data_IF_592522923674
#
_entry.id   IF_592522923674
#
_cell.length_a   1.000
_cell.length_b   1.000
_cell.length_c   1.000
_cell.angle_alpha   90.00
_cell.angle_beta   90.00
_cell.angle_gamma   90.00
#
_symmetry.space_group_name_H-M   'P 1'
#
loop_
_entity.id
_entity.type
_entity.pdbx_description
1 polymer ?
#
# COMPACT_ATOMS: atom_id res chain seq x y z
N UNK A 1 10.62 -50.54 -20.01
CA UNK A 1 8.86 -50.08 -20.24
C UNK A 1 8.55 -48.95 -19.43
N UNK A 2 8.98 -47.93 -19.12
CA UNK A 2 8.67 -47.02 -17.62
C UNK A 2 6.87 -46.56 -18.56
N UNK A 3 5.96 -46.59 -17.13
CA UNK A 3 4.68 -46.46 -17.05
C UNK A 3 4.67 -44.79 -17.51
N UNK A 4 3.70 -44.20 -18.60
CA UNK A 4 3.55 -43.13 -18.53
C UNK A 4 2.71 -42.91 -17.38
N UNK A 5 2.06 -41.31 -16.86
CA UNK A 5 0.97 -40.77 -15.88
C UNK A 5 2.07 -41.11 -14.48
N UNK A 6 3.54 -40.78 -14.40
CA UNK A 6 3.54 -40.14 -12.42
C UNK A 6 2.22 -38.39 -12.80
N UNK A 7 1.57 -38.03 -12.18
CA UNK A 7 1.35 -36.92 -11.53
C UNK A 7 1.95 -36.00 -11.43
N UNK A 8 2.24 -34.63 -11.78
CA UNK A 8 3.52 -33.95 -10.77
C UNK A 8 2.31 -33.71 -10.12
N UNK A 9 3.15 -33.38 -8.65
CA UNK A 9 2.76 -33.17 -7.39
C UNK A 9 2.39 -31.13 -7.79
N UNK A 10 0.34 -31.47 -7.11
CA UNK A 10 -0.02 -30.00 -7.16
C UNK A 10 0.44 -29.46 -6.31
N UNK A 11 1.37 -28.40 -6.39
CA UNK A 11 2.02 -27.41 -5.05
C UNK A 11 0.63 -26.25 -5.19
N UNK A 12 -0.46 -26.36 -4.07
CA UNK A 12 -1.26 -25.41 -3.84
C UNK A 12 -0.64 -23.57 -3.74
N UNK A 13 -1.27 -22.88 -4.93
CA UNK A 13 -1.15 -22.02 -5.24
C UNK A 13 -1.67 -20.96 -3.82
N UNK A 14 -1.58 -20.30 -3.62
CA UNK A 14 -1.69 -19.03 -2.47
C UNK A 14 -2.79 -18.39 -3.58
N UNK A 15 -4.95 -18.57 -2.66
CA UNK A 15 -5.66 -18.27 -3.47
C UNK A 15 -5.89 -16.69 -3.50
N UNK A 16 -4.81 -15.85 -2.51
CA UNK A 16 -4.91 -14.35 -2.41
C UNK A 16 -3.41 -14.05 -2.62
N UNK A 17 -2.86 -13.30 -3.57
CA UNK A 17 -1.53 -13.24 -3.81
C UNK A 17 -1.05 -11.54 -3.01
N UNK A 18 0.36 -11.04 -3.51
CA UNK A 18 0.48 -9.93 -3.30
C UNK A 18 -0.03 -8.79 -4.18
N UNK A 19 -0.24 -9.71 -5.28
CA UNK A 19 -1.13 -8.35 -6.35
C UNK A 19 -2.68 -8.85 -5.96
N UNK A 20 -3.30 -9.94 -5.72
CA UNK A 20 -4.61 -9.34 -5.28
C UNK A 20 -4.52 -8.55 -3.66
N UNK A 21 -3.60 -8.56 -3.25
CA UNK A 21 -3.85 -7.88 -2.12
C UNK A 21 -3.45 -6.17 -2.17
N UNK A 22 -2.40 -5.86 -2.73
CA UNK A 22 -1.51 -4.61 -3.38
C UNK A 22 -1.83 -3.98 -4.69
N UNK A 23 -2.29 -4.89 -5.73
CA UNK A 23 -2.32 -4.74 -6.63
C UNK A 23 -0.54 -5.10 -7.49
N UNK A 24 -0.77 -4.99 -8.99
CA UNK A 24 0.76 -5.08 -9.35
C UNK A 24 1.97 -4.12 -8.63
N UNK A 25 2.46 -5.17 -8.45
CA UNK A 25 3.52 -4.13 -7.60
C UNK A 25 5.25 -4.48 -8.91
N UNK A 26 5.56 -3.20 -9.15
CA UNK A 26 6.97 -3.17 -10.00
C UNK A 26 8.12 -3.75 -9.48
N UNK A 27 8.68 -4.99 -9.40
CA UNK A 27 9.83 -5.35 -8.94
C UNK A 27 11.25 -4.53 -9.25
N UNK A 28 11.78 -4.06 -8.39
CA UNK A 28 12.99 -3.30 -8.12
C UNK A 28 14.33 -3.94 -9.15
N UNK A 29 14.26 -3.55 -10.04
CA UNK A 29 15.64 -4.13 -10.84
C UNK A 29 17.17 -3.42 -10.80
N UNK A 30 17.90 -3.89 -10.06
CA UNK A 30 18.91 -3.68 -10.01
C UNK A 30 19.97 -3.95 -10.91
N UNK A 31 19.49 -4.53 -11.94
CA UNK A 31 20.66 -4.86 -12.97
C UNK A 31 21.02 -3.95 -13.86
N UNK A 32 22.07 -3.43 -14.05
CA UNK A 32 22.63 -2.52 -14.98
C UNK A 32 22.07 -2.22 -16.61
N UNK A 33 22.02 -3.51 -16.89
CA UNK A 33 21.86 -3.51 -18.16
C UNK A 33 20.61 -3.43 -18.45
N UNK A 34 19.51 -3.76 -17.41
CA UNK A 34 18.15 -3.90 -17.62
C UNK A 34 17.60 -2.49 -17.33
N UNK A 35 18.52 -1.18 -16.89
CA UNK A 35 18.71 0.17 -16.51
C UNK A 35 17.69 1.15 -17.55
N UNK A 36 16.63 1.01 -17.86
CA UNK A 36 16.52 2.02 -19.37
C UNK A 36 16.36 3.43 -18.79
N UNK A 37 16.72 3.79 -17.85
CA UNK A 37 17.05 5.09 -17.63
C UNK A 37 18.37 5.72 -18.56
N UNK A 38 18.42 6.47 -19.50
CA UNK A 38 19.00 6.56 -20.60
C UNK A 38 19.41 8.09 -20.23
N UNK A 39 20.34 8.65 -20.21
CA UNK A 39 21.18 10.32 -19.49
C UNK A 39 22.27 10.43 -19.29
N UNK A 40 23.25 11.04 -19.23
CA UNK A 40 24.46 11.48 -18.41
C UNK A 40 23.74 12.45 -17.41
N UNK A 41 24.18 12.28 -16.78
CA UNK A 41 23.94 13.34 -15.11
C UNK A 41 24.27 14.80 -15.85
N UNK A 42 23.16 15.74 -15.90
CA UNK A 42 23.38 17.24 -16.57
C UNK A 42 22.45 17.24 -18.00
N UNK A 43 22.06 15.90 -18.34
CA UNK A 43 20.93 15.84 -19.74
C UNK A 43 19.70 16.80 -18.86
N UNK A 44 18.87 17.53 -19.97
CA UNK A 44 17.64 18.03 -19.51
C UNK A 44 16.74 16.82 -19.25
N UNK A 45 15.51 17.04 -18.51
CA UNK A 45 14.65 15.97 -18.08
C UNK A 45 13.17 16.82 -18.88
N UNK A 46 12.74 15.73 -19.46
CA UNK A 46 11.51 15.94 -19.79
C UNK A 46 10.65 17.36 -18.97
N UNK A 47 10.09 18.04 -19.62
CA UNK A 47 9.28 19.05 -19.31
C UNK A 47 8.31 18.67 -18.07
N UNK A 48 7.50 17.34 -18.52
CA UNK A 48 6.20 16.99 -17.93
C UNK A 48 6.80 16.38 -16.62
N UNK A 49 7.80 15.80 -16.48
CA UNK A 49 8.36 15.10 -15.19
C UNK A 49 8.91 16.48 -14.34
N UNK A 50 9.64 17.78 -14.46
CA UNK A 50 10.04 18.40 -14.38
C UNK A 50 8.86 19.54 -13.50
N UNK A 51 7.57 19.90 -14.25
CA UNK A 51 6.28 20.37 -14.29
C UNK A 51 5.24 19.70 -12.80
N UNK A 52 5.88 18.50 -12.45
CA UNK A 52 5.31 17.09 -11.66
C UNK A 52 6.20 17.33 -10.39
N UNK A 53 7.83 17.01 -10.42
CA UNK A 53 8.52 17.39 -8.80
C UNK A 53 8.35 18.40 -8.34
N UNK A 54 8.31 19.77 -9.80
CA UNK A 54 8.47 21.25 -8.87
C UNK A 54 7.38 21.45 -9.74
N UNK A 55 6.25 21.43 -8.48
CA UNK A 55 4.99 22.10 -8.98
C UNK A 55 5.45 23.71 -8.58
N UNK A 56 4.62 24.79 -8.79
CA UNK A 56 4.89 26.29 -8.63
C UNK A 56 5.18 26.76 -7.57
N UNK A 57 4.02 26.18 -6.31
CA UNK A 57 4.02 25.74 -5.31
C UNK A 57 5.65 25.72 -4.62
N UNK A 58 6.16 24.77 -4.77
CA UNK A 58 7.40 24.24 -4.78
C UNK A 58 8.53 25.20 -4.87
N UNK A 59 8.19 25.27 -6.41
CA UNK A 59 9.30 26.49 -6.92
C UNK A 59 9.21 27.79 -6.24
N UNK A 60 8.28 28.09 -5.67
CA UNK A 60 8.15 29.19 -4.98
C UNK A 60 9.04 29.45 -3.73
N UNK A 61 8.75 27.98 -3.00
CA UNK A 61 8.78 28.04 -1.83
C UNK A 61 10.42 27.51 -1.65
N UNK A 62 11.18 27.16 -2.68
CA UNK A 62 12.26 27.03 -2.97
C UNK A 62 13.61 27.92 -1.78
N UNK A 63 13.99 26.94 -1.10
CA UNK A 63 15.25 27.75 -0.61
C UNK A 63 14.30 28.58 0.87
N UNK A 64 12.99 28.62 0.48
CA UNK A 64 12.61 29.11 2.24
C UNK A 64 12.58 27.86 3.50
N UNK A 65 12.48 28.34 4.65
CA UNK A 65 12.23 27.53 5.66
C UNK A 65 10.54 27.44 6.31
N UNK A 66 10.06 26.81 6.90
CA UNK A 66 8.76 26.76 7.50
C UNK A 66 8.43 28.01 7.82
N UNK A 67 9.16 28.67 8.75
CA UNK A 67 8.94 30.17 9.28
C UNK A 67 8.51 30.96 7.94
N UNK A 68 9.08 30.96 6.63
CA UNK A 68 8.90 32.29 6.20
C UNK A 68 7.59 31.37 4.67
N UNK A 69 7.39 30.32 4.70
CA UNK A 69 6.68 30.02 3.59
C UNK A 69 5.49 30.24 3.95
N UNK A 70 4.68 30.35 5.09
CA UNK A 70 3.49 31.01 5.52
C UNK A 70 2.02 30.36 5.08
N UNK A 71 2.57 28.88 4.62
CA UNK A 71 1.76 27.32 4.15
C UNK A 71 0.91 26.94 5.45
N UNK A 72 -0.47 26.90 4.75
CA UNK A 72 -1.25 26.16 5.59
C UNK A 72 -0.93 24.61 5.47
N UNK A 73 0.30 24.46 6.84
CA UNK A 73 0.47 22.83 7.32
C UNK A 73 -0.30 22.64 7.94
N UNK A 74 -0.38 21.15 8.46
CA UNK A 74 -1.28 20.68 9.35
C UNK A 74 0.02 20.84 10.59
N UNK A 75 1.06 21.08 10.77
CA UNK A 75 2.25 21.47 11.29
C UNK A 75 1.88 22.64 11.89
N UNK A 76 2.68 22.89 13.15
CA UNK A 76 2.73 24.41 13.56
C UNK A 76 3.86 25.43 13.14
N UNK A 77 4.79 24.60 12.12
CA UNK A 77 5.88 24.85 11.62
C UNK A 77 6.08 25.34 10.13
N UNK A 78 4.93 25.27 9.83
CA UNK A 78 4.28 25.60 7.82
C UNK A 78 5.43 25.18 7.09
N UNK A 79 5.93 23.80 8.02
CA UNK A 79 6.96 23.22 7.33
C UNK A 79 6.80 22.62 5.43
N UNK A 80 7.81 23.32 4.93
CA UNK A 80 8.40 23.63 3.73
C UNK A 80 9.10 21.75 3.12
N UNK A 81 8.77 21.67 1.42
CA UNK A 81 9.72 20.73 1.50
C UNK A 81 11.02 20.02 1.58
N UNK A 82 11.97 21.63 2.08
CA UNK A 82 13.70 21.63 2.39
C UNK A 82 13.66 21.55 3.63
N UNK A 83 12.61 21.59 4.41
CA UNK A 83 12.89 21.30 6.19
C UNK A 83 12.96 19.92 6.69
N UNK A 84 12.21 19.01 6.03
CA UNK A 84 13.11 17.41 6.47
C UNK A 84 12.10 17.30 7.53
N UNK A 85 11.10 18.01 7.78
CA UNK A 85 9.93 17.50 7.92
C UNK A 85 9.06 15.98 8.06
N UNK A 86 8.70 15.08 8.84
CA UNK A 86 7.82 13.85 8.70
C UNK A 86 7.30 14.35 7.72
N UNK A 87 6.32 15.00 8.03
CA UNK A 87 5.30 14.92 6.35
C UNK A 87 5.58 15.22 4.69
N UNK A 88 7.26 15.46 5.43
CA UNK A 88 8.24 16.13 3.97
C UNK A 88 9.04 14.53 3.25
N UNK A 89 9.17 13.66 4.18
CA UNK A 89 9.60 12.54 4.33
C UNK A 89 9.34 11.31 3.83
N UNK A 90 7.77 11.47 3.34
CA UNK A 90 7.34 10.14 3.16
C UNK A 90 6.50 10.92 1.71
N UNK A 91 6.41 10.09 0.32
CA UNK A 91 5.78 10.68 -0.61
C UNK A 91 4.49 9.96 -0.36
N UNK A 92 3.24 11.29 -0.11
CA UNK A 92 2.17 10.72 0.07
C UNK A 92 0.85 11.33 -1.08
N UNK A 93 1.52 11.19 -1.75
CA UNK A 93 1.04 11.42 -3.38
C UNK A 93 0.12 9.87 -3.78
N UNK A 94 0.31 9.21 -3.26
CA UNK A 94 -0.35 8.06 -3.18
C UNK A 94 0.73 7.12 -4.63
N UNK A 95 1.84 7.73 -4.80
CA UNK A 95 2.24 6.53 -5.76
C UNK A 95 2.73 5.44 -5.06
N UNK A 96 2.51 4.00 -5.51
CA UNK A 96 3.05 2.84 -5.00
C UNK A 96 4.80 2.56 -4.79
N UNK A 97 5.21 2.92 -6.77
CA UNK A 97 7.04 3.03 -6.33
C UNK A 97 7.20 4.50 -6.50
N UNK A 98 8.72 4.91 -7.00
CA UNK A 98 9.25 5.80 -7.24
C UNK A 98 9.18 6.50 -8.82
N UNK A 99 8.79 5.73 -9.68
CA UNK A 99 8.58 6.03 -10.92
C UNK A 99 6.85 6.24 -11.24
N UNK A 100 5.98 6.03 -10.38
CA UNK A 100 4.42 6.09 -10.68
C UNK A 100 4.55 7.67 -10.38
N UNK A 101 3.33 7.90 -10.76
CA UNK A 101 3.08 9.02 -10.69
C UNK A 101 1.99 8.69 -9.81
N UNK A 102 1.96 9.43 -8.61
CA UNK A 102 0.70 9.88 -7.23
C UNK A 102 -0.37 10.52 -8.00
N UNK A 103 -1.51 9.96 -7.54
CA UNK A 103 -2.78 10.36 -8.42
C UNK A 103 -3.20 11.49 -7.10
N UNK A 104 -3.10 12.05 -6.22
CA UNK A 104 -2.93 12.85 -5.35
C UNK A 104 -4.17 12.78 -4.36
N UNK A 105 -3.49 12.06 -3.06
CA UNK A 105 -4.17 11.82 -2.27
C UNK A 105 -3.65 10.35 -1.80
N UNK A 106 -3.32 10.70 0.08
CA UNK A 106 -2.98 9.41 0.29
C UNK A 106 -3.79 8.18 -0.26
N UNK A 107 -3.15 6.99 -0.18
CA UNK A 107 -4.04 5.83 -1.16
C UNK A 107 -5.32 5.31 -0.16
N UNK A 108 -5.30 5.51 1.33
CA UNK A 108 -5.71 4.63 2.59
C UNK A 108 -7.14 6.20 2.32
N UNK A 109 -7.55 7.06 1.85
CA UNK A 109 -8.34 8.60 1.70
C UNK A 109 -9.46 7.86 0.71
N UNK A 110 -9.07 7.14 -0.24
CA UNK A 110 -10.24 6.77 -1.42
C UNK A 110 -11.04 5.61 -0.96
N UNK A 111 -12.58 6.01 -0.27
CA UNK A 111 -12.92 5.56 0.05
C UNK A 111 -14.08 5.12 -0.74
N UNK A 112 -14.93 3.90 -1.06
CA UNK A 112 -15.93 4.03 -1.98
C UNK A 112 -16.98 3.63 -0.61
N UNK A 113 -18.38 3.63 -1.29
CA UNK A 113 -19.41 2.89 -0.62
C UNK A 113 -20.04 1.57 -1.07
N UNK A 114 -19.64 0.34 -0.33
CA UNK A 114 -19.62 -0.85 -0.69
C UNK A 114 -21.11 -1.52 0.03
N UNK A 115 -21.91 -2.24 -0.78
CA UNK A 115 -22.59 -3.02 -0.25
C UNK A 115 -22.47 -4.04 0.79
N UNK A 116 -23.13 -4.34 1.34
CA UNK A 116 -22.70 -5.65 2.31
C UNK A 116 -22.20 -6.91 2.06
N UNK A 117 -22.42 -7.02 0.75
CA UNK A 117 -22.16 -8.14 0.07
C UNK A 117 -20.40 -8.14 -0.20
N UNK A 118 -19.37 -6.68 -0.83
CA UNK A 118 -18.60 -6.69 -0.98
C UNK A 118 -17.54 -6.30 0.12
N UNK A 119 -17.80 -6.76 1.13
CA UNK A 119 -17.25 -5.82 2.58
C UNK A 119 -16.29 -7.46 2.95
N UNK A 120 -15.34 -7.45 2.63
CA UNK A 120 -13.99 -8.92 2.97
C UNK A 120 -14.49 -9.80 1.47
N UNK A 121 -14.65 -11.31 2.34
CA UNK A 121 -14.65 -12.31 1.49
C UNK A 121 -16.04 -12.56 1.17
N UNK A 122 -17.21 -11.40 1.00
CA UNK A 122 -18.88 -11.32 0.30
C UNK A 122 -19.69 -12.11 0.74
N UNK A 123 -19.74 -13.52 0.67
CA UNK A 123 -20.64 -14.37 0.23
C UNK A 123 -20.43 -15.40 1.76
N UNK A 124 -20.76 -15.86 2.88
CA UNK A 124 -20.21 -16.33 3.89
C UNK A 124 -20.41 -16.20 4.93
N UNK A 125 -20.10 -17.45 6.00
CA UNK A 125 -20.01 -16.88 7.61
C UNK A 125 -18.40 -16.13 7.33
N UNK A 126 -18.13 -15.07 7.97
CA UNK A 126 -17.20 -14.10 8.42
C UNK A 126 -16.16 -15.82 8.92
N UNK A 127 -14.79 -15.38 8.95
CA UNK A 127 -13.95 -16.14 9.42
C UNK A 127 -13.77 -16.59 11.18
N UNK A 128 -14.57 -15.92 11.94
CA UNK A 128 -14.80 -15.93 13.00
C UNK A 128 -15.91 -17.07 12.98
N UNK A 129 -17.33 -16.76 12.12
CA UNK A 129 -18.22 -17.90 12.03
C UNK A 129 -18.15 -18.98 11.69
N UNK A 130 -16.87 -18.93 10.92
CA UNK A 130 -16.96 -19.84 9.98
C UNK A 130 -15.78 -21.00 11.26
N UNK A 131 -14.88 -20.65 11.62
CA UNK A 131 -14.19 -21.06 12.91
C UNK A 131 -15.51 -21.86 13.75
N UNK A 132 -16.05 -21.40 14.41
CA UNK A 132 -17.27 -21.96 15.40
C UNK A 132 -17.90 -23.17 14.39
N UNK A 133 -18.34 -23.21 13.22
CA UNK A 133 -19.40 -23.94 12.49
C UNK A 133 -18.41 -25.31 12.08
N UNK A 134 -17.18 -24.89 11.79
CA UNK A 134 -16.32 -25.83 11.36
C UNK A 134 -14.76 -25.52 11.27
N UNK A 135 -14.65 -25.65 12.69
CA UNK A 135 -13.27 -25.37 13.51
C UNK A 135 -12.00 -26.56 12.54
N UNK A 136 -10.66 -25.69 12.35
CA UNK A 136 -9.81 -26.15 11.74
C UNK A 136 -9.05 -27.85 12.35
N UNK A 137 -9.36 -28.22 14.06
CA UNK A 137 -8.97 -28.90 14.45
C UNK A 137 -10.22 -30.42 14.50
N UNK A 138 -11.64 -29.68 14.29
CA UNK A 138 -12.42 -30.39 14.41
C UNK A 138 -13.43 -30.87 15.08
N UNK A 139 -12.89 -30.05 16.24
CA UNK A 139 -12.96 -30.21 17.44
C UNK A 139 -14.30 -29.13 17.71
N UNK A 140 -16.11 -29.43 17.86
CA UNK A 140 -16.73 -28.56 18.41
C UNK A 140 -16.34 -27.27 19.16
N UNK A 141 -16.55 -26.15 18.93
CA UNK A 141 -16.29 -24.89 19.80
C UNK A 141 -16.93 -25.20 21.08
N UNK A 142 -16.85 -25.17 22.33
CA UNK A 142 -17.30 -25.22 23.84
C UNK A 142 -17.62 -23.90 24.08
N UNK A 143 -18.47 -23.44 24.43
CA UNK A 143 -18.93 -21.97 24.69
C UNK A 143 -18.63 -21.95 26.22
N UNK A 144 -17.71 -22.71 27.03
CA UNK A 144 -17.29 -22.71 28.45
C UNK A 144 -15.99 -22.11 28.75
N UNK A 145 -16.14 -20.67 28.84
CA UNK A 145 -15.38 -20.00 29.79
C UNK A 145 -15.68 -18.31 29.90
N UNK A 146 -16.95 -17.78 30.45
CA UNK A 146 -16.91 -17.20 31.58
C UNK A 146 -18.19 -17.77 32.35
N UNK A 147 -17.49 -18.07 33.68
CA UNK A 147 -18.02 -17.81 35.04
C UNK A 147 -18.18 -16.32 35.29
N UNK A 148 -19.46 -15.78 35.36
CA UNK A 148 -19.58 -14.31 35.97
C UNK A 148 -19.85 -15.16 37.38
N UNK A 149 -18.89 -14.70 38.23
CA UNK A 149 -18.81 -14.84 39.77
C UNK A 149 -19.12 -13.18 39.84
N UNK A 150 -20.52 -13.01 40.69
CA UNK A 150 -20.83 -12.14 40.72
C UNK A 150 -19.98 -11.51 42.25
N UNK A 151 -19.60 -10.32 41.75
CA UNK A 151 -18.67 -9.88 42.98
C UNK A 151 -19.47 -9.36 44.08
N UNK A 152 -19.22 -9.86 45.34
CA UNK A 152 -19.92 -9.84 46.35
C UNK A 152 -19.23 -8.37 46.96
#
# INVERSE_FOLDING_TARGET
MSRPDDPTPYTPSELDDTEDRMGSVHELDFDQRNDEREGRVGDERPAREVEQAFPPRRVAESGMTGGEALSDSAHEDNVTWDDLSPDTLLDETGARDADELGTGGPADQTLRRVDEREIGGGYGLDEAELARSDPLDGEPWTDDDVDEEPRK
#
